data_IF_148942532185
#
_entry.id   IF_148942532185
#
_cell.length_a   1.000
_cell.length_b   1.000
_cell.length_c   1.000
_cell.angle_alpha   90.00
_cell.angle_beta   90.00
_cell.angle_gamma   90.00
#
_symmetry.space_group_name_H-M   'P 1'
#
loop_
_entity.id
_entity.type
_entity.pdbx_description
1 polymer ?
#
# COMPACT_ATOMS: atom_id res chain seq x y z
N UNK A 1 -20.03 -20.41 26.69
CA UNK A 1 -19.80 -20.70 25.62
C UNK A 1 -18.49 -20.04 25.01
N UNK A 2 -16.89 -20.55 25.74
CA UNK A 2 -15.72 -19.76 25.79
C UNK A 2 -14.69 -19.95 24.14
N UNK A 3 -15.04 -19.02 23.38
CA UNK A 3 -14.22 -19.39 22.02
C UNK A 3 -12.70 -19.18 22.28
N UNK A 4 -11.66 -20.09 22.72
CA UNK A 4 -10.23 -19.91 22.72
C UNK A 4 -9.96 -19.55 21.30
N UNK A 5 -9.91 -18.25 20.82
CA UNK A 5 -9.03 -18.49 19.46
C UNK A 5 -7.53 -18.37 19.28
N UNK A 6 -7.27 -19.73 19.32
CA UNK A 6 -5.77 -20.37 19.70
C UNK A 6 -5.41 -20.05 18.09
N UNK A 7 -4.01 -19.48 17.96
CA UNK A 7 -3.50 -19.16 17.38
C UNK A 7 -4.10 -18.17 16.12
N UNK A 8 -4.99 -17.11 16.79
CA UNK A 8 -5.24 -16.21 15.97
C UNK A 8 -4.58 -15.27 15.22
N UNK A 9 -3.21 -15.02 16.03
CA UNK A 9 -2.45 -14.10 15.37
C UNK A 9 -1.95 -14.56 14.31
N UNK A 10 -1.73 -15.75 14.47
CA UNK A 10 -1.14 -16.58 13.16
C UNK A 10 -2.26 -17.02 11.88
N UNK A 11 -3.05 -16.67 12.49
CA UNK A 11 -4.56 -16.88 11.18
C UNK A 11 -4.73 -15.63 10.95
N UNK A 12 -4.64 -13.89 11.43
CA UNK A 12 -4.71 -13.12 10.94
C UNK A 12 -3.53 -12.69 10.84
N UNK A 13 -1.87 -13.10 10.46
CA UNK A 13 -1.18 -12.81 10.20
C UNK A 13 -1.12 -13.68 8.43
N UNK A 14 -1.68 -14.31 8.39
CA UNK A 14 -1.70 -15.76 7.29
C UNK A 14 -2.76 -14.00 6.34
N UNK A 15 -3.79 -14.02 6.61
CA UNK A 15 -4.95 -12.70 6.11
C UNK A 15 -3.39 -11.49 5.43
N UNK A 16 -2.85 -10.86 6.34
CA UNK A 16 -2.09 -9.82 5.86
C UNK A 16 -1.25 -10.25 5.05
N UNK A 17 -0.53 -11.10 5.62
CA UNK A 17 0.67 -11.82 4.17
C UNK A 17 0.16 -11.72 3.07
N UNK A 18 -0.79 -12.58 2.97
CA UNK A 18 -1.24 -13.03 1.99
C UNK A 18 -2.56 -12.37 1.02
N UNK A 19 -3.18 -11.37 1.93
CA UNK A 19 -3.98 -10.74 1.23
C UNK A 19 -3.52 -9.23 0.57
N UNK A 20 -2.04 -8.62 1.04
CA UNK A 20 -0.91 -7.90 0.56
C UNK A 20 -0.89 -7.38 -0.78
N UNK A 21 -1.18 -6.32 -1.41
CA UNK A 21 -1.23 -6.35 -3.10
C UNK A 21 -0.02 -6.05 -3.63
N UNK A 22 0.67 -5.47 -2.65
CA UNK A 22 2.43 -5.28 -3.04
C UNK A 22 3.07 -6.19 -2.22
N UNK A 23 3.54 -7.21 -3.57
CA UNK A 23 4.39 -8.14 -3.95
C UNK A 23 5.92 -8.04 -3.08
N UNK A 24 6.13 -7.06 -3.38
CA UNK A 24 7.67 -7.03 -2.50
C UNK A 24 7.24 -6.59 -1.29
N UNK A 25 6.11 -6.14 -0.50
CA UNK A 25 5.90 -5.69 1.00
C UNK A 25 5.74 -7.30 1.25
N UNK A 26 5.00 -8.03 0.31
CA UNK A 26 4.49 -9.62 1.28
C UNK A 26 6.02 -10.10 1.24
N UNK A 27 6.48 -10.18 0.20
CA UNK A 27 8.32 -10.69 -0.18
C UNK A 27 8.93 -10.25 1.40
N UNK A 28 8.91 -8.93 1.56
CA UNK A 28 9.63 -8.35 3.05
C UNK A 28 8.71 -8.99 3.82
N UNK A 29 7.56 -9.00 4.43
CA UNK A 29 7.06 -9.81 5.47
C UNK A 29 7.84 -11.38 5.48
N UNK A 30 7.16 -12.20 4.62
CA UNK A 30 7.77 -13.83 4.20
C UNK A 30 9.02 -13.48 5.37
N UNK A 31 10.07 -12.40 4.81
CA UNK A 31 11.88 -12.91 4.78
C UNK A 31 11.64 -12.58 6.46
N UNK A 32 10.77 -11.96 7.16
CA UNK A 32 11.05 -12.21 8.50
C UNK A 32 10.83 -12.99 9.71
N UNK A 33 11.92 -13.57 10.51
CA UNK A 33 11.85 -14.92 11.12
C UNK A 33 10.80 -15.05 12.20
N UNK A 34 10.71 -13.64 12.44
CA UNK A 34 9.90 -13.36 14.28
C UNK A 34 8.99 -11.93 13.52
N UNK A 35 8.51 -12.41 12.74
CA UNK A 35 7.07 -11.23 12.15
C UNK A 35 6.22 -11.44 13.53
N UNK A 36 5.85 -10.64 14.08
CA UNK A 36 4.77 -10.21 14.56
C UNK A 36 3.39 -9.56 14.51
N UNK A 37 2.27 -9.72 14.58
CA UNK A 37 0.80 -9.27 13.98
C UNK A 37 0.50 -7.87 13.60
N UNK A 38 1.31 -7.51 14.90
CA UNK A 38 1.20 -5.77 15.41
C UNK A 38 2.13 -5.04 14.24
N UNK A 39 3.39 -5.87 13.73
CA UNK A 39 4.56 -4.82 13.14
C UNK A 39 4.34 -5.30 11.68
N UNK A 40 3.84 -6.32 11.23
CA UNK A 40 2.99 -6.93 10.07
C UNK A 40 1.83 -5.89 9.98
N UNK A 41 0.92 -5.14 10.10
CA UNK A 41 -0.02 -4.56 10.38
C UNK A 41 0.66 -3.26 10.14
N UNK A 42 1.35 -2.54 10.78
CA UNK A 42 1.79 -1.16 10.60
C UNK A 42 2.58 -0.93 9.59
N UNK A 43 3.42 -2.00 9.38
CA UNK A 43 4.33 -1.68 8.03
C UNK A 43 2.88 -2.05 6.55
N UNK A 44 2.23 -2.82 6.80
CA UNK A 44 1.11 -3.06 5.60
C UNK A 44 0.27 -1.60 5.49
N UNK A 45 -0.14 -0.60 7.14
CA UNK A 45 -1.11 0.61 6.92
C UNK A 45 0.04 1.70 6.36
N UNK A 46 1.05 1.16 6.48
CA UNK A 46 2.17 2.12 6.18
C UNK A 46 2.44 2.30 4.74
N UNK A 47 2.52 1.01 4.04
CA UNK A 47 2.74 1.11 2.87
C UNK A 47 1.49 1.66 2.18
N UNK A 48 0.53 1.33 2.11
CA UNK A 48 -0.81 2.09 1.90
C UNK A 48 -1.07 3.61 1.76
N UNK A 49 -0.89 3.69 2.91
CA UNK A 49 -0.75 5.43 3.15
C UNK A 49 0.43 5.90 1.92
N UNK A 50 1.66 5.66 2.17
CA UNK A 50 2.67 5.85 0.89
C UNK A 50 1.88 5.67 -0.41
N UNK A 51 1.53 4.73 -0.75
CA UNK A 51 1.06 4.64 -2.52
C UNK A 51 -0.24 5.73 -2.45
N UNK A 52 -0.78 6.00 -1.36
CA UNK A 52 -2.24 6.74 -1.25
C UNK A 52 -1.41 8.44 -1.62
N UNK A 53 -0.41 8.25 -0.28
CA UNK A 53 0.04 9.94 -0.56
C UNK A 53 0.95 10.33 -1.79
N UNK A 54 1.42 9.21 -2.86
CA UNK A 54 2.38 9.57 -3.75
C UNK A 54 1.28 9.56 -4.93
N UNK A 55 -0.07 8.69 -4.92
CA UNK A 55 -1.09 8.98 -5.85
C UNK A 55 -1.54 10.71 -6.05
N UNK A 56 -1.78 11.47 -4.86
CA UNK A 56 -2.08 12.61 -4.35
C UNK A 56 -1.05 13.38 -5.07
N UNK A 57 0.18 13.44 -4.66
CA UNK A 57 1.28 14.35 -5.48
C UNK A 57 0.95 14.33 -6.76
N UNK A 58 1.22 13.03 -7.49
CA UNK A 58 0.74 13.16 -8.70
C UNK A 58 -0.33 13.84 -9.35
N UNK A 59 -1.55 13.31 -8.53
CA UNK A 59 -2.68 14.05 -8.78
C UNK A 59 -3.04 15.54 -8.54
N UNK A 60 -2.04 16.49 -7.81
CA UNK A 60 -1.85 17.30 -7.33
C UNK A 60 -0.97 18.46 -8.55
N UNK A 61 0.18 17.12 -9.25
CA UNK A 61 0.91 17.82 -10.32
C UNK A 61 0.42 17.93 -11.84
N UNK A 62 -0.45 16.81 -11.60
CA UNK A 62 -1.06 16.92 -12.66
C UNK A 62 -1.92 17.72 -13.89
N UNK A 63 -2.51 19.24 -12.99
CA UNK A 63 -2.84 20.50 -13.58
C UNK A 63 -2.22 20.86 -14.65
N UNK A 64 -0.67 21.25 -13.85
CA UNK A 64 0.23 21.87 -14.53
C UNK A 64 0.28 21.01 -15.80
N UNK A 65 0.68 20.00 -16.47
CA UNK A 65 0.84 18.90 -17.14
C UNK A 65 -0.53 19.27 -18.45
N UNK A 66 -2.17 19.25 -17.97
CA UNK A 66 -3.04 19.00 -18.79
C UNK A 66 -3.02 20.65 -19.30
N UNK A 67 -2.72 21.60 -18.62
CA UNK A 67 -2.31 23.03 -18.90
C UNK A 67 -1.36 23.28 -20.16
N UNK A 68 -0.52 22.73 -20.19
CA UNK A 68 0.81 22.73 -20.57
C UNK A 68 0.70 22.03 -22.13
N UNK A 69 0.48 20.87 -21.82
CA UNK A 69 -0.42 19.73 -23.24
C UNK A 69 -1.37 20.45 -23.93
N UNK A 70 -2.26 21.10 -23.39
CA UNK A 70 -3.42 21.75 -23.85
C UNK A 70 -2.56 23.26 -24.19
N UNK A 71 -1.69 23.95 -23.94
CA UNK A 71 -1.18 25.01 -24.59
C UNK A 71 -0.25 24.86 -25.68
N UNK A 72 0.53 23.99 -25.59
CA UNK A 72 1.74 23.17 -26.56
C UNK A 72 0.50 23.01 -28.26
N UNK A 73 -0.27 22.08 -27.95
CA UNK A 73 -1.37 21.59 -29.01
C UNK A 73 -2.13 22.40 -29.51
N UNK A 74 -2.14 23.89 -29.14
CA UNK A 74 -3.07 25.01 -29.55
C UNK A 74 -2.11 25.77 -30.18
N UNK A 75 -0.71 25.77 -30.28
CA UNK A 75 0.09 26.53 -31.50
C UNK A 75 0.56 25.79 -32.47
N UNK A 76 0.07 24.85 -32.86
CA UNK A 76 0.35 24.00 -33.92
C UNK A 76 -1.04 23.69 -35.31
N UNK A 77 -1.83 24.34 -35.13
CA UNK A 77 -3.20 24.63 -35.92
C UNK A 77 -3.01 25.57 -36.10
#
# INVERSE_FOLDING_TARGET
MHCEFRDLDDALMDRIVCGVRDIRLQRHLLAKPDLMLQKATEEAVASEAVELSAQEIHKASRPYLKDYVVGHVTLLV
#
